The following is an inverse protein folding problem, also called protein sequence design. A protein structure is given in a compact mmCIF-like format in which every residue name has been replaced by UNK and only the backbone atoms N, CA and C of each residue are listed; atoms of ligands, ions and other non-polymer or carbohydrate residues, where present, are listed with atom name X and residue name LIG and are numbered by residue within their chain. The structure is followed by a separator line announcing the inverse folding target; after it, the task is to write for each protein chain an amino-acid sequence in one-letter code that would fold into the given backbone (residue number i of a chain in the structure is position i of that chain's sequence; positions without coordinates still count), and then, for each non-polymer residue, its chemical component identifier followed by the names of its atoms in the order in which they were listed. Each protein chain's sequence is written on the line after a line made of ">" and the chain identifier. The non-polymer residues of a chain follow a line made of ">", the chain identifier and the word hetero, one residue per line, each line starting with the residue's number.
data_IF_651814214599
#
_entry.id   IF_651814214599
#
_cell.length_a   1.000
_cell.length_b   1.000
_cell.length_c   1.000
_cell.angle_alpha   90.00
_cell.angle_beta   90.00
_cell.angle_gamma   90.00
#
_symmetry.space_group_name_H-M   'P 1'
#
loop_
_entity.id
_entity.type
_entity.pdbx_description
1 polymer ?
#
# COMPACT_ATOMS: atom_id res chain seq x y z
N UNK A 1 -13.64 0.72 0.74
CA UNK A 1 -12.90 0.70 1.20
C UNK A 1 -11.30 1.19 0.21
N UNK A 2 -10.75 2.24 0.93
CA UNK A 2 -9.46 2.31 -0.40
C UNK A 2 -8.46 0.87 -0.28
N UNK A 3 -8.05 0.25 -1.41
CA UNK A 3 -7.38 -0.75 -1.96
C UNK A 3 -5.73 -0.02 -3.37
N UNK A 4 -5.03 -0.68 -2.47
CA UNK A 4 -3.33 -0.32 -3.05
C UNK A 4 -3.48 -1.83 -3.89
N UNK A 5 -3.69 -1.81 -5.18
CA UNK A 5 -3.18 -2.58 -6.13
C UNK A 5 -2.09 -2.56 -6.80
N UNK A 6 -0.71 -3.18 -6.63
CA UNK A 6 -0.30 -3.52 -7.45
C UNK A 6 0.27 -4.12 -8.45
N UNK A 7 0.32 -4.18 -9.98
CA UNK A 7 -0.11 -5.43 -11.27
C UNK A 7 1.36 -5.41 -12.08
N UNK A 8 1.62 -6.53 -11.82
CA UNK A 8 3.06 -7.61 -12.35
C UNK A 8 2.04 -8.33 -13.33
N UNK A 9 2.93 -7.70 -14.79
CA UNK A 9 2.91 -8.85 -15.72
C UNK A 9 3.88 -9.62 -16.03
N UNK A 10 3.64 -11.16 -17.12
CA UNK A 10 4.34 -11.70 -16.88
C UNK A 10 4.00 -12.35 -18.15
N UNK A 11 5.19 -13.14 -19.08
CA UNK A 11 4.87 -13.52 -20.38
C UNK A 11 4.57 -15.26 -20.26
N UNK A 12 4.17 -15.58 -18.59
CA UNK A 12 3.82 -17.00 -18.87
C UNK A 12 3.94 -17.09 -17.46
N UNK A 13 3.27 -18.24 -17.20
CA UNK A 13 2.80 -18.74 -15.40
C UNK A 13 3.96 -18.75 -15.08
N UNK A 14 5.49 -19.86 -15.36
CA UNK A 14 6.15 -19.78 -14.57
C UNK A 14 7.27 -19.04 -14.29
N UNK A 15 7.32 -17.82 -14.99
CA UNK A 15 7.94 -16.66 -14.43
C UNK A 15 7.35 -15.62 -13.43
N UNK A 16 5.56 -15.63 -13.72
CA UNK A 16 5.15 -14.92 -12.58
C UNK A 16 5.62 -15.92 -10.75
N UNK A 17 5.44 -17.27 -11.09
CA UNK A 17 5.36 -17.80 -10.13
C UNK A 17 7.04 -17.69 -9.10
N UNK A 18 7.92 -18.09 -10.39
CA UNK A 18 9.20 -18.01 -10.15
C UNK A 18 9.60 -16.23 -9.15
N UNK A 19 9.16 -15.06 -9.64
CA UNK A 19 8.91 -13.95 -8.83
C UNK A 19 8.19 -14.07 -7.56
N UNK A 20 6.82 -15.02 -7.35
CA UNK A 20 6.05 -15.22 -6.06
C UNK A 20 7.05 -15.94 -5.29
N UNK A 21 7.81 -16.92 -5.83
CA UNK A 21 8.49 -17.42 -4.18
C UNK A 21 9.80 -16.64 -4.17
N UNK A 22 10.67 -15.90 -5.06
CA UNK A 22 12.05 -15.00 -5.08
C UNK A 22 11.84 -13.71 -4.11
N UNK A 23 10.54 -12.68 -4.20
CA UNK A 23 10.15 -12.00 -3.71
C UNK A 23 9.31 -12.14 -2.60
N UNK A 24 8.15 -12.94 -2.27
CA UNK A 24 7.33 -12.80 -1.71
C UNK A 24 7.28 -14.52 -1.02
N UNK A 25 8.58 -14.96 -0.83
CA UNK A 25 8.70 -15.80 -0.10
C UNK A 25 6.87 -17.20 0.16
N UNK A 26 6.03 -16.85 -1.02
CA UNK A 26 5.03 -17.95 -0.79
C UNK A 26 4.75 -19.21 -1.07
N UNK A 27 5.19 -20.07 -0.14
CA UNK A 27 4.83 -21.45 -0.08
C UNK A 27 3.30 -21.27 -0.22
N UNK A 28 3.21 -22.16 -1.36
CA UNK A 28 1.42 -22.29 -1.83
C UNK A 28 0.84 -23.02 -1.07
N UNK A 29 1.20 -23.41 0.01
CA UNK A 29 -0.01 -24.37 0.78
C UNK A 29 -0.37 -23.69 2.20
N UNK A 30 -0.47 -22.14 2.24
CA UNK A 30 -1.42 -21.60 3.32
C UNK A 30 -2.41 -20.58 2.14
N UNK A 31 -3.58 -21.18 2.54
CA UNK A 31 -5.18 -20.74 2.56
C UNK A 31 -5.07 -20.22 0.62
N UNK A 32 -5.06 -21.09 -0.35
CA UNK A 32 -6.21 -21.22 -1.21
C UNK A 32 -7.55 -20.77 -0.65
N UNK A 33 -8.34 -19.40 -1.35
CA UNK A 33 -9.80 -19.02 -1.14
C UNK A 33 -10.68 -19.39 -2.02
N UNK A 34 -10.14 -19.06 -3.60
CA UNK A 34 -10.68 -19.35 -4.66
C UNK A 34 -10.03 -19.54 -5.76
N UNK A 35 -10.33 -20.37 -6.82
CA UNK A 35 -10.15 -20.60 -7.91
C UNK A 35 -11.37 -20.55 -9.04
N UNK A 36 -11.28 -19.74 -9.66
CA UNK A 36 -11.98 -19.60 -10.55
C UNK A 36 -11.48 -19.62 -12.15
N UNK A 37 -11.97 -19.92 -12.97
CA UNK A 37 -11.20 -20.04 -14.60
C UNK A 37 -10.27 -19.13 -14.77
N UNK A 38 -9.00 -19.49 -14.69
CA UNK A 38 -7.62 -18.71 -14.87
C UNK A 38 -7.74 -17.81 -14.07
N UNK A 39 -8.09 -17.85 -12.97
CA UNK A 39 -7.83 -16.87 -11.36
C UNK A 39 -7.82 -17.89 -10.14
N UNK A 40 -6.49 -17.56 -9.70
CA UNK A 40 -6.10 -18.29 -7.76
C UNK A 40 -6.15 -16.98 -6.85
N UNK A 41 -7.12 -16.85 -5.84
CA UNK A 41 -6.59 -16.09 -5.09
C UNK A 41 -5.99 -16.69 -3.46
N UNK A 42 -4.96 -16.03 -3.13
CA UNK A 42 -4.34 -16.10 -2.14
C UNK A 42 -4.63 -14.90 -1.22
N UNK A 43 -5.44 -14.90 0.59
CA UNK A 43 -5.65 -14.01 1.06
C UNK A 43 -4.43 -13.91 2.37
N UNK A 44 -4.36 -12.83 2.91
CA UNK A 44 -3.54 -13.06 4.28
C UNK A 44 -1.77 -13.80 4.33
N UNK A 45 -1.74 -13.13 2.57
CA UNK A 45 0.00 -13.25 2.83
C UNK A 45 0.74 -12.17 3.45
N UNK A 46 1.61 -13.01 4.37
CA UNK A 46 2.26 -11.45 5.06
C UNK A 46 3.53 -11.71 4.11
N UNK A 47 3.96 -10.18 3.41
CA UNK A 47 4.81 -10.02 2.91
C UNK A 47 5.83 -8.62 3.81
N UNK A 48 7.25 -8.86 4.79
CA UNK A 48 8.14 -7.89 5.14
C UNK A 48 6.62 -7.63 6.54
N UNK A 49 6.53 -8.43 6.96
CA UNK A 49 5.39 -7.76 7.77
C UNK A 49 3.54 -7.21 7.43
N UNK A 50 3.38 -7.38 6.30
CA UNK A 50 2.56 -6.38 5.60
C UNK A 50 1.25 -7.68 4.88
N UNK A 51 0.51 -7.91 5.90
CA UNK A 51 -0.98 -9.08 4.72
C UNK A 51 -1.34 -8.09 3.69
N UNK A 52 -1.29 -9.12 2.60
CA UNK A 52 -1.65 -8.89 1.30
C UNK A 52 -2.80 -10.06 0.91
N UNK A 53 -3.62 -9.51 0.39
CA UNK A 53 -4.04 -10.32 -0.76
C UNK A 53 -3.06 -10.45 -2.58
N UNK A 54 -3.06 -11.57 -2.92
CA UNK A 54 -2.67 -11.48 -3.85
C UNK A 54 -3.77 -12.61 -5.18
N UNK A 55 -3.66 -12.09 -6.17
CA UNK A 55 -4.55 -12.19 -7.25
C UNK A 55 -3.58 -13.05 -8.31
N UNK A 56 -3.71 -14.49 -8.71
CA UNK A 56 -2.70 -14.79 -9.83
C UNK A 56 -4.31 -14.77 -11.20
N UNK A 57 -3.91 -13.84 -12.39
CA UNK A 57 -5.13 -14.05 -13.27
C UNK A 57 -4.02 -14.66 -14.55
N UNK A 58 -4.61 -15.82 -14.88
CA UNK A 58 -4.00 -16.40 -16.04
C UNK A 58 -4.85 -16.33 -17.92
N UNK A 59 -3.94 -15.46 -18.14
CA UNK A 59 -4.79 -15.52 -19.96
C UNK A 59 -3.80 -16.06 -21.01
N UNK A 60 -3.87 -16.78 -21.88
CA UNK A 60 -3.84 -17.52 -22.26
C UNK A 60 -2.16 -17.49 -23.05
N UNK A 61 -1.68 -16.81 -23.02
CA UNK A 61 -0.44 -16.40 -23.03
C UNK A 61 0.55 -15.64 -21.95
N UNK A 62 -0.56 -14.98 -21.33
CA UNK A 62 0.47 -14.22 -20.07
C UNK A 62 -0.53 -14.08 -18.51
N UNK A 63 0.44 -14.06 -17.79
CA UNK A 63 0.28 -14.23 -16.17
C UNK A 63 0.33 -12.65 -15.58
N UNK A 64 -0.78 -12.30 -15.15
CA UNK A 64 -1.29 -11.36 -14.57
C UNK A 64 -0.97 -11.28 -13.02
N UNK A 65 0.15 -10.71 -12.20
CA UNK A 65 -0.52 -11.03 -10.55
C UNK A 65 -0.56 -9.07 -9.86
N UNK A 66 -1.48 -9.38 -9.51
CA UNK A 66 -2.32 -8.49 -8.85
C UNK A 66 -2.02 -8.77 -6.84
N UNK A 67 -1.03 -8.04 -6.67
CA UNK A 67 -1.23 -7.93 -5.25
C UNK A 67 -2.05 -6.74 -4.58
N UNK A 68 -2.61 -6.41 -3.25
CA UNK A 68 -3.44 -6.25 -3.53
C UNK A 68 -3.69 -5.76 -1.67
N UNK A 69 -2.94 -4.78 -0.83
CA UNK A 69 -3.24 -4.21 0.15
C UNK A 69 -4.67 -3.82 0.08
N UNK A 70 -5.89 -4.37 1.39
CA UNK A 70 -6.67 -3.27 2.10
C UNK A 70 -5.93 -2.22 2.68
N UNK A 71 -5.50 -1.30 2.06
CA UNK A 71 -4.76 0.05 2.69
C UNK A 71 -6.35 0.52 2.96
N UNK A 72 -6.95 0.32 4.28
CA UNK A 72 -8.30 0.85 4.50
C UNK A 72 -7.89 2.46 4.96
N UNK A 73 -8.07 3.44 4.25
CA UNK A 73 -7.54 4.75 4.91
C UNK A 73 -8.40 4.79 6.18
N UNK A 74 -9.23 3.99 6.88
CA UNK A 74 -9.29 3.54 8.06
C UNK A 74 -8.23 3.38 8.88
N UNK A 75 -7.23 2.64 8.70
CA UNK A 75 -5.59 2.49 9.07
C UNK A 75 -4.99 3.40 9.32
N UNK A 76 -5.18 4.41 8.13
CA UNK A 76 -4.26 5.86 8.78
C UNK A 76 -4.82 6.52 9.27
N UNK A 77 -6.11 6.58 9.48
CA UNK A 77 -7.05 7.30 10.67
C UNK A 77 -7.42 6.84 12.01
N UNK A 78 -7.60 5.36 11.75
CA UNK A 78 -7.91 4.42 13.35
C UNK A 78 -6.85 3.61 14.13
N UNK A 79 -5.35 4.38 13.64
CA UNK A 79 -4.01 4.15 14.35
C UNK A 79 -4.22 4.97 15.83
N UNK A 80 -5.44 4.96 16.44
CA UNK A 80 -5.76 4.68 17.84
C UNK A 80 -5.27 3.53 18.66
N UNK A 81 -5.47 2.46 17.85
CA UNK A 81 -3.97 1.42 18.78
C UNK A 81 -3.48 2.30 18.74
N UNK A 82 -3.04 2.23 20.16
CA UNK A 82 -1.63 2.60 21.10
C UNK A 82 -0.65 1.41 20.51
N UNK A 83 0.02 3.05 20.28
CA UNK A 83 1.62 2.40 19.61
C UNK A 83 2.23 1.80 18.32
N UNK A 84 0.92 2.30 17.29
CA UNK A 84 1.36 1.79 15.81
C UNK A 84 2.39 3.20 15.18
N UNK A 85 3.38 2.75 14.79
CA UNK A 85 4.12 3.56 14.37
C UNK A 85 3.50 3.72 12.51
N UNK A 86 2.70 4.73 12.25
CA UNK A 86 2.01 4.48 10.87
C UNK A 86 3.10 5.37 9.78
N UNK A 87 4.24 6.00 10.38
CA UNK A 87 5.53 6.39 9.46
C UNK A 87 6.39 5.18 8.74
N UNK A 88 6.28 4.12 9.69
CA UNK A 88 6.81 2.82 9.51
C UNK A 88 6.17 1.81 8.70
N UNK A 89 4.52 1.95 8.75
CA UNK A 89 3.94 1.25 8.33
C UNK A 89 4.01 1.85 6.74
N UNK A 90 3.84 3.20 6.30
CA UNK A 90 4.07 3.20 5.00
C UNK A 90 4.93 3.35 4.15
N UNK A 91 6.69 3.11 4.99
CA UNK A 91 7.65 2.90 4.51
C UNK A 91 7.79 1.30 4.29
N UNK A 92 7.29 0.52 5.02
CA UNK A 92 7.20 -0.92 4.39
C UNK A 92 5.87 -1.07 3.28
N UNK A 93 5.00 -0.41 3.42
CA UNK A 93 4.07 -0.53 2.54
C UNK A 93 4.69 -0.34 1.06
N UNK A 94 5.29 1.29 1.16
CA UNK A 94 6.09 1.28 -0.40
C UNK A 94 7.45 0.53 -0.83
N UNK A 95 7.85 -0.32 0.79
CA UNK A 95 9.16 -1.31 0.22
C UNK A 95 8.68 -2.61 -0.30
N UNK A 96 7.27 -2.77 -0.36
CA UNK A 96 6.98 -3.81 -0.61
C UNK A 96 6.71 -3.83 -1.39
N UNK A 97 5.13 -2.60 -2.13
CA UNK A 97 4.59 -2.51 -3.23
C UNK A 97 4.90 -2.02 -4.29
N UNK A 98 5.96 -0.75 -4.04
CA UNK A 98 6.78 -0.19 -4.60
C UNK A 98 6.24 0.47 -5.28
N UNK A 99 5.16 1.77 -4.41
CA UNK A 99 4.26 2.62 -5.18
C UNK A 99 4.65 4.06 -5.30
N UNK A 100 6.07 3.89 -4.71
CA UNK A 100 7.04 5.33 -4.95
C UNK A 100 7.90 4.62 -6.10
N UNK A 101 8.33 5.88 -6.89
CA UNK A 101 9.72 5.29 -7.94
C UNK A 101 10.70 4.79 -7.34
N UNK A 102 11.28 5.46 -5.94
CA UNK A 102 12.15 5.15 -5.71
C UNK A 102 12.36 5.16 -4.01
N UNK A 103 11.42 4.83 -3.39
CA UNK A 103 11.17 4.79 -2.26
C UNK A 103 10.76 6.03 -1.39
N UNK A 104 10.20 5.82 -0.24
CA UNK A 104 9.58 7.04 0.02
C UNK A 104 10.43 7.67 1.50
N UNK A 105 10.89 8.84 1.28
CA UNK A 105 11.87 9.29 1.95
C UNK A 105 11.05 9.59 3.15
N UNK A 106 12.45 10.12 4.49
CA UNK A 106 12.28 10.27 5.53
C UNK A 106 13.43 10.34 6.50
N UNK A 107 12.49 11.56 7.33
CA UNK A 107 13.94 12.05 8.27
C UNK A 107 13.60 11.44 9.55
N UNK A 108 13.97 12.70 10.67
CA UNK A 108 13.38 11.96 12.13
C UNK A 108 12.06 12.77 12.23
N UNK A 109 11.51 13.95 11.43
CA UNK A 109 10.19 14.34 12.06
C UNK A 109 8.86 13.66 11.31
N UNK A 110 9.44 12.95 10.02
CA UNK A 110 8.33 12.08 9.09
C UNK A 110 8.88 11.62 7.89
N UNK A 111 7.70 11.52 7.24
CA UNK A 111 8.03 11.08 5.62
C UNK A 111 8.41 12.41 5.01
N UNK A 112 9.10 12.57 4.06
CA UNK A 112 9.35 14.23 3.22
C UNK A 112 8.20 13.52 2.31
N UNK A 113 7.46 15.11 2.28
CA UNK A 113 6.51 15.59 1.15
C UNK A 113 7.24 15.67 0.03
N UNK A 114 7.84 14.89 -0.37
CA UNK A 114 8.38 14.77 -2.26
C UNK A 114 7.27 14.11 -3.29
N UNK A 115 8.02 14.10 -4.33
CA UNK A 115 7.55 13.43 -5.46
C UNK A 115 7.12 12.05 -4.77
N UNK A 116 8.06 11.54 -4.70
CA UNK A 116 7.92 9.96 -4.13
C UNK A 116 6.59 9.90 -3.16
N UNK A 117 6.50 10.51 -2.25
CA UNK A 117 5.23 10.90 -1.06
C UNK A 117 3.82 11.15 -2.55
N UNK A 118 3.99 12.16 -2.95
CA UNK A 118 2.40 12.20 -3.76
C UNK A 118 2.46 11.04 -4.72
N UNK A 119 3.70 10.27 -5.34
CA UNK A 119 3.53 8.58 -6.18
C UNK A 119 2.73 7.79 -5.62
N UNK A 120 3.33 7.88 -4.45
CA UNK A 120 2.53 6.71 -3.19
C UNK A 120 1.36 7.38 -3.21
N UNK A 121 1.00 8.59 -2.40
CA UNK A 121 -0.41 8.59 -2.14
C UNK A 121 -1.61 8.53 -3.28
N UNK A 122 -1.12 8.84 -4.78
CA UNK A 122 -2.21 8.67 -6.02
C UNK A 122 -2.03 7.38 -6.38
N UNK A 123 -1.13 6.47 -6.02
CA UNK A 123 -1.08 5.01 -6.02
C UNK A 123 -2.18 4.32 -4.93
N UNK A 124 -2.40 4.96 -4.18
CA UNK A 124 -3.51 4.57 -2.77
C UNK A 124 -4.63 4.89 -2.97
N UNK A 125 -4.70 5.63 -4.38
CA UNK A 125 -5.90 6.80 -4.52
C UNK A 125 -6.40 8.19 -3.43
N UNK A 126 -5.65 8.86 -2.88
CA UNK A 126 -5.51 9.65 -1.99
C UNK A 126 -5.32 11.19 -2.37
N UNK A 127 -6.29 11.77 -2.49
CA UNK A 127 -6.02 13.39 -3.12
C UNK A 127 -5.04 13.80 -1.66
N UNK A 128 -4.27 15.04 -2.08
CA UNK A 128 -3.26 15.42 -1.13
C UNK A 128 -3.60 16.75 -1.28
N UNK A 129 -3.77 18.04 -0.30
CA UNK A 129 -4.20 19.58 -0.24
C UNK A 129 -3.32 19.91 0.24
N UNK A 130 -2.25 21.00 -0.03
CA UNK A 130 -1.27 21.71 1.05
C UNK A 130 -2.15 22.74 1.47
N UNK A 131 -1.70 22.63 2.95
CA UNK A 131 -2.72 23.89 3.72
C UNK A 131 -1.60 24.90 4.57
N UNK A 132 -1.49 25.63 4.89
CA UNK A 132 -0.44 26.51 5.32
C UNK A 132 0.53 25.38 6.50
N UNK A 133 0.15 25.08 7.48
CA UNK A 133 0.78 24.12 7.79
C UNK A 133 0.20 22.53 8.41
N UNK A 134 -0.21 22.16 7.46
CA UNK A 134 -1.03 21.41 7.17
C UNK A 134 -1.20 20.48 5.95
N UNK A 135 -1.18 19.36 5.39
CA UNK A 135 -1.65 18.73 4.68
C UNK A 135 -3.02 17.66 4.86
N UNK A 136 -3.63 18.14 4.08
CA UNK A 136 -5.97 17.47 3.84
C UNK A 136 -4.91 16.39 3.46
N UNK A 137 -5.54 15.36 3.60
CA UNK A 137 -5.58 13.57 3.08
C UNK A 137 -7.52 13.61 2.72
N UNK A 138 -7.45 13.21 1.44
CA UNK A 138 -8.60 12.66 1.32
C UNK A 138 -8.78 11.33 0.21
N UNK A 139 -9.81 10.53 0.52
CA UNK A 139 -10.42 9.63 -0.06
C UNK A 139 -11.68 9.66 -0.97
N UNK A 140 -11.95 10.93 -1.03
CA UNK A 140 -13.53 11.22 -1.45
C UNK A 140 -14.27 10.83 -0.62
N UNK A 141 -14.50 10.15 0.53
CA UNK A 141 -15.13 9.60 1.70
C UNK A 141 -15.07 10.16 2.71
N UNK A 142 -13.83 10.50 3.06
CA UNK A 142 -13.02 10.81 4.65
C UNK A 142 -12.11 12.06 3.83
N UNK A 143 -12.05 13.05 4.76
CA UNK A 143 -11.20 14.07 4.78
C UNK A 143 -9.97 13.90 6.53
N UNK A 144 -8.81 14.14 6.31
CA UNK A 144 -7.54 14.51 7.42
C UNK A 144 -7.00 15.43 7.41
N UNK A 145 -6.71 15.83 8.59
CA UNK A 145 -5.19 16.88 8.12
C UNK A 145 -4.12 16.16 8.84
N UNK A 146 -2.95 16.32 8.76
CA UNK A 146 -1.42 16.10 9.08
C UNK A 146 -1.00 17.00 9.10
N UNK A 147 -0.01 17.04 10.22
CA UNK A 147 0.95 18.19 10.23
C UNK A 147 2.26 18.15 9.47
N UNK A 148 2.61 19.22 9.11
CA UNK A 148 3.55 19.29 8.19
C UNK A 148 4.80 20.24 9.18
N UNK A 149 6.09 19.38 9.21
CA UNK A 149 7.09 20.36 9.75
C UNK A 149 8.44 20.12 8.74
N UNK A 150 9.23 21.06 8.24
CA UNK A 150 10.21 21.55 7.25
C UNK A 150 9.92 20.32 6.45
N UNK A 151 9.16 20.54 5.82
CA UNK A 151 8.46 19.98 4.31
C UNK A 151 8.51 18.25 5.15
N UNK A 152 8.22 18.05 6.22
CA UNK A 152 8.31 16.57 6.41
C UNK A 152 6.62 16.15 7.40
N UNK A 153 6.10 14.93 6.80
CA UNK A 153 4.57 14.75 7.46
C UNK A 153 4.86 13.43 8.66
N UNK A 154 3.99 14.14 9.83
CA UNK A 154 4.12 13.43 10.24
C UNK A 154 2.86 12.62 10.46
N UNK A 155 2.70 11.47 9.90
CA UNK A 155 1.36 10.67 9.53
C UNK A 155 1.14 10.13 11.54
N UNK A 156 1.68 10.00 11.84
CA UNK A 156 1.67 9.71 13.37
C UNK A 156 0.41 10.86 14.22
N UNK A 157 0.33 12.15 13.59
CA UNK A 157 -0.37 13.05 14.35
C UNK A 157 -1.67 13.14 13.09
N UNK A 158 -2.39 12.23 12.74
CA UNK A 158 -3.17 12.50 11.82
C UNK A 158 -4.40 13.03 12.69
N UNK A 159 -5.27 14.16 12.14
CA UNK A 159 -6.46 14.49 12.67
C UNK A 159 -7.09 14.15 11.99
N UNK A 160 -8.74 13.31 12.23
CA UNK A 160 -9.74 13.42 11.43
C UNK A 160 -10.65 14.94 11.03
N UNK A 161 -11.32 14.98 10.23
CA UNK A 161 -11.58 15.98 9.82
C UNK A 161 -13.28 15.43 10.26
N UNK A 162 -14.16 16.36 10.38
CA UNK A 162 -15.82 15.95 10.31
C UNK A 162 -16.32 15.91 8.75
N UNK A 163 -16.69 15.20 8.57
CA UNK A 163 -17.72 14.91 7.34
C UNK A 163 -18.70 16.72 7.38
#
# INVERSE_FOLDING_TARGET
>A
MGKVVRTLKFDGRKSAIEELKNIYSVNRENEIIKVEEGVTTYKGVELDSILVNIIEEINNSDTVIKIEKLVSLKAFLLSKEQNMDINLLLYNIDKVMKMSDDGLNKDEHGIIFDNQLKAFLKEANIDAVDSEDNIILSDGKRKTSVAVHNNSINFNTIIELGI
#
